data_IF_192201047936
#
_entry.id   IF_192201047936
#
_cell.length_a   1.000
_cell.length_b   1.000
_cell.length_c   1.000
_cell.angle_alpha   90.00
_cell.angle_beta   90.00
_cell.angle_gamma   90.00
#
_symmetry.space_group_name_H-M   'P 1'
#
loop_
_entity.id
_entity.type
_entity.pdbx_description
1 polymer ?
#
# COMPACT_ATOMS: atom_id res chain seq x y z
N UNK A 1 9.74 -2.73 3.75
CA UNK A 1 10.22 -2.45 4.88
C UNK A 1 9.02 -2.63 5.68
N UNK A 2 9.27 -3.32 6.86
CA UNK A 2 7.58 -2.88 7.62
C UNK A 2 8.19 -2.14 8.61
N UNK A 3 7.51 -0.85 8.90
CA UNK A 3 7.18 0.27 9.90
C UNK A 3 6.31 0.25 11.23
N UNK A 4 6.62 0.12 12.13
CA UNK A 4 5.95 0.27 13.67
C UNK A 4 5.46 1.48 13.67
N UNK A 5 4.31 1.45 14.47
CA UNK A 5 3.28 2.70 14.60
C UNK A 5 3.95 3.43 15.36
N UNK A 6 4.88 3.61 15.91
CA UNK A 6 5.60 4.81 16.42
C UNK A 6 6.39 5.96 15.23
N UNK A 7 6.50 5.61 14.00
CA UNK A 7 7.36 6.05 12.64
C UNK A 7 6.01 6.30 11.91
N UNK A 8 4.69 7.02 12.53
CA UNK A 8 4.07 7.38 11.32
C UNK A 8 4.76 8.65 10.07
N UNK A 9 5.27 8.25 9.48
CA UNK A 9 5.83 9.11 8.42
C UNK A 9 5.05 10.47 8.13
N UNK A 10 5.25 11.43 8.55
CA UNK A 10 4.56 12.85 7.64
C UNK A 10 4.13 12.57 6.39
N UNK A 11 3.08 12.36 6.23
CA UNK A 11 2.63 12.05 4.75
C UNK A 11 2.57 13.24 4.13
N UNK A 12 2.90 13.10 2.91
CA UNK A 12 2.77 14.84 2.37
C UNK A 12 1.26 14.87 2.43
N UNK A 13 0.70 16.46 2.42
CA UNK A 13 -0.21 17.23 2.05
C UNK A 13 -0.89 16.65 1.28
N UNK A 14 -1.74 15.48 1.67
CA UNK A 14 -2.72 14.99 0.08
C UNK A 14 -2.50 13.70 0.10
N UNK A 15 -1.59 12.81 0.70
CA UNK A 15 -1.31 11.48 0.69
C UNK A 15 -2.27 11.04 1.62
N UNK A 16 -2.71 9.55 1.09
CA UNK A 16 -3.70 9.12 2.29
C UNK A 16 -3.62 7.86 2.14
N UNK A 17 -4.02 7.00 3.81
CA UNK A 17 -3.46 5.42 4.00
C UNK A 17 -4.67 4.72 3.31
N UNK A 18 -4.16 3.58 2.70
CA UNK A 18 -5.44 2.68 2.19
C UNK A 18 -4.46 1.86 2.60
N UNK A 19 -6.20 0.98 3.04
CA UNK A 19 -6.03 -0.31 3.38
C UNK A 19 -5.39 -1.74 2.18
N UNK A 20 -4.83 -2.98 2.87
CA UNK A 20 -4.47 -3.82 1.60
C UNK A 20 -5.93 -4.47 0.58
N UNK A 21 -6.98 -4.16 0.96
CA UNK A 21 -7.50 -4.34 0.13
C UNK A 21 -8.46 -3.04 -0.79
N UNK A 22 -8.43 -2.02 -0.22
CA UNK A 22 -8.17 -0.80 -1.08
C UNK A 22 -7.20 -0.92 -1.95
N UNK A 23 -6.00 -0.97 -1.88
CA UNK A 23 -4.84 -1.48 -2.86
C UNK A 23 -5.25 -2.11 -3.54
N UNK A 24 -5.83 -3.50 -3.46
CA UNK A 24 -6.14 -4.54 -4.11
C UNK A 24 -7.13 -3.94 -5.25
N UNK A 25 -7.92 -3.81 -4.97
CA UNK A 25 -8.87 -3.02 -5.71
C UNK A 25 -8.54 -2.14 -6.89
N UNK A 26 -8.22 -1.39 -6.13
CA UNK A 26 -7.01 0.41 -6.97
C UNK A 26 -6.29 -0.41 -8.54
N UNK A 27 -5.40 -1.87 -7.74
CA UNK A 27 -4.23 -2.37 -8.55
C UNK A 27 -4.76 -3.26 -9.33
N UNK A 28 -6.12 -4.03 -8.92
CA UNK A 28 -7.00 -5.00 -9.99
C UNK A 28 -6.11 -5.96 -9.67
N UNK A 29 -5.58 -6.41 -8.78
CA UNK A 29 -5.17 -7.59 -7.83
C UNK A 29 -5.80 -8.66 -6.78
N UNK A 30 -5.32 -9.39 -5.97
CA UNK A 30 -5.91 -10.29 -5.28
C UNK A 30 -5.29 -9.48 -3.47
N UNK A 31 -6.29 -9.50 -2.44
CA UNK A 31 -5.21 -9.02 -1.17
C UNK A 31 -4.44 -9.63 -0.95
N UNK A 32 -4.16 -11.25 -1.14
CA UNK A 32 -2.99 -12.19 -1.10
C UNK A 32 -1.93 -11.58 -1.55
N UNK A 33 -1.59 -10.92 -3.29
CA UNK A 33 -1.00 -10.48 -3.97
C UNK A 33 -0.31 -9.28 -2.97
N UNK A 34 -0.89 -8.15 -2.24
CA UNK A 34 -0.36 -7.16 -2.09
C UNK A 34 -0.07 -7.96 -0.78
N UNK A 35 -0.04 -8.31 0.00
CA UNK A 35 0.43 -9.09 1.38
C UNK A 35 1.56 -9.65 0.76
N UNK A 36 1.80 -10.51 -0.28
CA UNK A 36 3.27 -11.25 -0.56
C UNK A 36 3.91 -10.15 -0.70
N UNK A 37 3.33 -9.11 -1.69
CA UNK A 37 4.74 -7.87 -2.09
C UNK A 37 4.83 -7.11 -0.68
N UNK A 38 4.20 -6.82 0.24
CA UNK A 38 4.83 -6.53 1.43
C UNK A 38 6.01 -7.56 2.36
N UNK A 39 5.40 -8.53 1.75
CA UNK A 39 5.99 -9.22 2.97
C UNK A 39 7.46 -9.27 1.97
N UNK A 40 7.56 -9.61 0.98
CA UNK A 40 9.09 -9.66 -0.30
C UNK A 40 9.31 -8.37 -0.05
N UNK A 41 9.32 -7.39 0.55
CA UNK A 41 9.37 -5.64 0.80
C UNK A 41 9.31 -5.23 -0.95
N UNK A 42 8.84 -5.44 -1.34
CA UNK A 42 8.49 -4.56 -2.75
C UNK A 42 6.90 -3.65 -2.55
N UNK A 43 6.54 -3.71 -1.13
CA UNK A 43 5.67 -2.72 -1.10
C UNK A 43 6.00 -2.31 0.15
N UNK A 44 6.07 -0.58 0.66
CA UNK A 44 6.18 -0.37 1.66
C UNK A 44 4.50 -0.45 2.37
N UNK A 45 4.78 -0.78 3.73
CA UNK A 45 3.26 -0.73 4.88
C UNK A 45 3.73 -0.41 5.88
N UNK A 46 2.57 0.56 7.03
CA UNK A 46 3.09 0.57 8.08
C UNK A 46 2.12 -0.36 8.79
N UNK A 47 2.25 -0.62 9.92
CA UNK A 47 1.02 -1.31 10.55
C UNK A 47 0.85 -0.60 11.47
N UNK A 48 -0.94 -0.24 11.49
CA UNK A 48 -1.66 0.38 12.63
C UNK A 48 -2.64 -0.61 13.42
N UNK A 49 -2.78 -1.26 14.29
CA UNK A 49 -3.55 -2.09 15.29
C UNK A 49 -3.56 -3.37 14.42
N UNK A 50 -2.72 -3.53 14.39
CA UNK A 50 -2.18 -5.64 13.94
C UNK A 50 -2.88 -5.66 12.26
N UNK A 51 -3.07 -3.85 11.58
CA UNK A 51 -3.32 -3.98 10.16
C UNK A 51 -2.15 -3.33 9.00
N UNK A 52 -2.18 -3.51 7.81
CA UNK A 52 -1.27 -3.49 7.05
C UNK A 52 -1.99 -1.84 6.55
N UNK A 53 -1.46 -0.99 6.20
CA UNK A 53 -1.47 0.44 6.04
C UNK A 53 -0.97 0.90 4.50
N UNK A 54 -1.36 1.04 3.58
CA UNK A 54 -0.08 1.58 2.32
C UNK A 54 -0.77 2.91 1.93
N UNK A 55 0.50 3.64 1.81
CA UNK A 55 -0.02 4.98 0.83
C UNK A 55 -0.15 5.29 -0.15
N UNK A 56 -1.20 6.06 -0.53
CA UNK A 56 -1.64 5.76 -2.05
C UNK A 56 -0.65 6.12 -2.97
N UNK A 57 0.26 6.62 -2.52
CA UNK A 57 1.38 7.27 -3.84
C UNK A 57 2.03 5.85 -3.85
N UNK A 58 2.54 4.75 -3.23
CA UNK A 58 3.37 3.17 -2.95
C UNK A 58 2.04 2.92 -3.66
N UNK A 59 0.98 2.39 -3.55
CA UNK A 59 0.37 1.81 -4.29
C UNK A 59 0.01 2.21 -5.67
N UNK A 60 0.04 2.96 -5.86
CA UNK A 60 0.21 3.82 -7.51
C UNK A 60 1.67 3.44 -7.89
N UNK A 61 2.68 3.52 -7.41
CA UNK A 61 4.25 3.15 -7.99
C UNK A 61 3.83 1.60 -8.37
N UNK A 62 3.37 0.64 -6.81
CA UNK A 62 3.42 -1.03 -7.09
C UNK A 62 2.16 -1.14 -8.63
N UNK A 63 1.13 -0.45 -8.98
CA UNK A 63 0.48 -0.60 -9.62
C UNK A 63 1.32 -0.80 -10.98
N UNK A 64 2.05 1.01 -11.31
CA UNK A 64 2.80 1.03 -12.37
C UNK A 64 3.73 0.14 -12.32
N UNK A 65 4.55 -0.21 -11.79
CA UNK A 65 5.65 -1.33 -11.77
C UNK A 65 5.02 -2.40 -12.16
N UNK A 66 3.69 -3.10 -11.61
CA UNK A 66 3.01 -4.41 -12.69
C UNK A 66 2.62 -4.07 -14.02
N UNK A 67 2.49 -2.61 -14.68
CA UNK A 67 1.97 -2.45 -15.68
C UNK A 67 0.46 -2.29 -15.57
N UNK A 68 -0.24 -2.03 -14.32
CA UNK A 68 -0.89 -1.65 -14.40
C UNK A 68 -1.79 -0.42 -14.19
N UNK A 69 -2.91 -0.24 -14.84
CA UNK A 69 -3.53 1.39 -14.73
C UNK A 69 -4.05 1.40 -13.08
N UNK A 70 -3.57 2.13 -12.14
CA UNK A 70 -4.39 2.14 -10.99
C UNK A 70 -5.71 3.15 -10.89
N UNK A 71 -6.93 2.85 -10.46
CA UNK A 71 -8.03 3.69 -10.63
C UNK A 71 -8.28 4.31 -9.06
N UNK A 72 -8.22 5.69 -9.19
CA UNK A 72 -8.65 6.68 -8.16
C UNK A 72 -10.03 6.57 -7.66
N UNK A 73 -11.08 5.15 -8.14
CA UNK A 73 -12.41 5.47 -7.69
C UNK A 73 -13.17 5.45 -6.52
#
# INVERSE_FOLDING_TARGET
>A
MIRESHDIPKVKSGDRYMTTSMVAHAARVTPQAVNKAIKEGRLDATVFVGKYYILMSDAKKYAEAAGRKFSED
#
